data_IF_216601085447
#
_entry.id   IF_216601085447
#
_cell.length_a   1.000
_cell.length_b   1.000
_cell.length_c   1.000
_cell.angle_alpha   90.00
_cell.angle_beta   90.00
_cell.angle_gamma   90.00
#
_symmetry.space_group_name_H-M   'P 1'
#
loop_
_entity.id
_entity.type
_entity.pdbx_description
1 polymer ?
#
# COMPACT_ATOMS: atom_id res chain seq x y z
N UNK A 1 2.17 -12.55 14.04
CA UNK A 1 1.26 -11.41 14.59
C UNK A 1 2.06 -10.21 14.78
N UNK A 2 1.58 -8.79 14.39
CA UNK A 2 1.39 -7.77 15.01
C UNK A 2 0.76 -7.61 16.13
N UNK A 3 1.64 -7.30 17.35
CA UNK A 3 0.90 -6.99 18.59
C UNK A 3 0.04 -5.79 18.09
N UNK A 4 -1.00 -5.25 18.52
CA UNK A 4 -1.82 -4.24 18.84
C UNK A 4 -1.15 -3.01 19.48
N UNK A 5 -0.26 -3.48 20.52
CA UNK A 5 0.95 -2.57 21.05
C UNK A 5 1.72 -1.56 19.84
N UNK A 6 1.71 -2.19 18.77
CA UNK A 6 2.77 -1.44 17.78
C UNK A 6 2.27 -0.63 16.75
N UNK A 7 1.09 -1.44 16.60
CA UNK A 7 0.15 0.21 15.97
C UNK A 7 0.24 1.21 16.84
N UNK A 8 -0.17 1.22 18.25
CA UNK A 8 -0.69 1.82 19.23
C UNK A 8 0.97 2.86 19.49
N UNK A 9 1.91 2.58 19.47
CA UNK A 9 2.90 3.07 19.07
C UNK A 9 3.84 3.99 18.12
N UNK A 10 3.21 3.46 16.70
CA UNK A 10 3.94 4.50 15.89
C UNK A 10 2.67 4.93 14.98
N UNK A 11 1.00 5.39 15.58
CA UNK A 11 0.30 5.82 15.09
C UNK A 11 0.35 7.46 14.35
N UNK A 12 0.75 8.30 15.20
CA UNK A 12 1.39 9.46 14.30
C UNK A 12 2.01 9.54 13.46
N UNK A 13 3.03 8.17 12.91
CA UNK A 13 3.67 8.26 11.61
C UNK A 13 2.66 8.06 10.95
N UNK A 14 1.99 6.37 11.12
CA UNK A 14 0.75 6.09 9.97
C UNK A 14 -0.01 7.14 10.02
N UNK A 15 -0.55 7.94 10.37
CA UNK A 15 -1.55 9.45 10.47
C UNK A 15 -0.96 10.07 9.59
N UNK A 16 0.05 10.38 9.60
CA UNK A 16 1.21 11.26 8.87
C UNK A 16 1.11 10.67 7.15
N UNK A 17 1.25 9.38 7.11
CA UNK A 17 1.21 8.81 5.84
C UNK A 17 0.27 9.00 5.45
N UNK A 18 -1.12 8.56 5.89
CA UNK A 18 -2.25 8.33 5.83
C UNK A 18 -2.94 9.69 5.35
N UNK A 19 -2.60 10.91 5.98
CA UNK A 19 -3.29 12.38 5.11
C UNK A 19 -2.47 12.29 3.84
N UNK A 20 -1.86 12.19 3.44
CA UNK A 20 -0.48 12.32 2.57
C UNK A 20 -1.30 11.41 1.04
N UNK A 21 -1.93 10.48 1.54
CA UNK A 21 -2.69 10.11 0.42
C UNK A 21 -3.11 10.65 -0.75
N UNK A 22 -3.58 11.61 -1.06
CA UNK A 22 -4.16 12.54 -1.65
C UNK A 22 -3.52 13.78 -2.14
N UNK A 23 -1.99 13.56 -1.60
CA UNK A 23 -0.97 14.81 -1.76
C UNK A 23 0.14 14.00 -3.07
N UNK A 24 0.48 13.16 -3.72
CA UNK A 24 1.14 12.62 -4.73
C UNK A 24 2.56 13.34 -4.53
N UNK A 25 2.70 14.55 -4.67
CA UNK A 25 3.83 14.63 -4.40
C UNK A 25 4.61 15.09 -3.36
N UNK A 26 3.55 15.35 -2.00
CA UNK A 26 4.10 15.25 -0.57
C UNK A 26 4.76 13.69 -0.59
N UNK A 27 3.91 12.70 -0.78
CA UNK A 27 4.19 11.24 -0.36
C UNK A 27 4.99 10.70 -1.48
N UNK A 28 5.58 11.18 -2.84
CA UNK A 28 6.73 11.04 -3.63
C UNK A 28 7.94 11.85 -2.52
N UNK A 29 7.92 12.72 -1.92
CA UNK A 29 8.71 13.65 -1.18
C UNK A 29 9.25 12.72 0.33
N UNK A 30 8.33 12.12 0.63
CA UNK A 30 8.52 10.72 2.02
C UNK A 30 9.06 9.68 1.54
N UNK A 31 8.77 9.28 0.10
CA UNK A 31 9.32 7.86 -0.30
C UNK A 31 10.78 8.00 -0.93
N UNK A 32 10.60 9.13 -1.22
CA UNK A 32 12.69 9.50 -1.87
C UNK A 32 12.52 9.38 -3.53
N UNK A 33 13.67 10.23 -4.06
CA UNK A 33 13.69 9.94 -5.02
C UNK A 33 14.08 8.71 -6.01
N UNK A 34 14.86 7.83 -5.31
CA UNK A 34 15.39 6.66 -5.69
C UNK A 34 14.23 5.71 -5.60
N UNK A 35 12.85 5.56 -4.71
CA UNK A 35 12.37 4.89 -4.83
C UNK A 35 11.26 5.08 -6.17
N UNK A 36 11.15 6.77 -6.34
CA UNK A 36 10.30 7.21 -7.21
C UNK A 36 10.56 6.41 -8.82
N UNK A 37 11.90 6.75 -9.19
CA UNK A 37 12.75 6.55 -10.44
C UNK A 37 12.67 4.75 -10.56
N UNK A 38 12.34 4.24 -9.22
CA UNK A 38 12.16 2.78 -9.76
C UNK A 38 11.05 2.38 -9.96
N UNK A 39 10.26 2.98 -9.27
CA UNK A 39 8.62 3.05 -9.89
C UNK A 39 8.11 3.25 -10.73
N UNK A 40 8.70 4.40 -11.54
CA UNK A 40 8.47 4.90 -12.30
C UNK A 40 8.79 3.91 -13.84
N UNK A 41 10.57 3.45 -13.74
CA UNK A 41 10.75 2.09 -14.71
C UNK A 41 10.46 0.82 -14.23
N UNK A 42 9.67 0.61 -13.40
CA UNK A 42 9.10 -1.12 -13.08
C UNK A 42 9.82 -1.89 -12.79
N UNK A 43 10.90 -0.60 -11.86
CA UNK A 43 12.43 -2.14 -11.29
C UNK A 43 12.06 -1.87 -9.58
N UNK A 44 11.27 -1.47 -9.29
CA UNK A 44 10.79 -1.41 -7.72
C UNK A 44 10.60 -3.11 -7.43
N UNK A 45 11.05 -3.52 -6.41
CA UNK A 45 10.80 -4.82 -5.73
C UNK A 45 10.40 -4.78 -4.47
N UNK A 46 8.99 -5.34 -4.17
CA UNK A 46 8.34 -5.43 -3.12
C UNK A 46 9.08 -5.58 -1.72
N UNK A 47 10.21 -5.96 -1.57
CA UNK A 47 11.19 -6.20 -0.54
C UNK A 47 11.86 -4.59 -0.30
N UNK A 48 12.23 -4.35 -1.23
CA UNK A 48 12.48 -2.30 -1.25
C UNK A 48 11.21 -1.58 -0.41
N UNK A 49 10.10 -1.89 -1.41
CA UNK A 49 8.99 -1.14 -0.05
C UNK A 49 8.95 -1.45 0.92
N UNK A 50 8.88 -2.71 1.42
CA UNK A 50 9.18 -3.41 3.04
C UNK A 50 9.98 -2.55 3.95
N UNK A 51 10.90 -2.78 3.27
CA UNK A 51 12.46 -1.80 3.86
C UNK A 51 12.05 -0.27 3.56
N UNK A 52 11.59 0.09 3.14
CA UNK A 52 11.78 1.66 2.93
C UNK A 52 10.30 1.88 3.94
N UNK A 53 9.01 1.45 3.97
CA UNK A 53 8.28 1.21 4.47
C UNK A 53 8.63 1.46 6.42
N UNK A 54 9.44 0.04 6.52
CA UNK A 54 10.02 0.01 7.95
C UNK A 54 11.21 1.33 8.53
N UNK A 55 11.58 2.10 7.39
CA UNK A 55 11.94 3.01 7.30
C UNK A 55 11.47 3.92 7.86
N UNK A 56 10.44 4.30 7.78
CA UNK A 56 9.56 5.51 7.50
C UNK A 56 8.60 5.68 8.86
N UNK A 57 7.98 4.11 8.99
CA UNK A 57 7.21 4.17 9.90
C UNK A 57 7.24 3.42 11.01
N UNK A 58 9.09 2.55 11.18
CA UNK A 58 9.39 2.34 12.27
C UNK A 58 8.44 0.51 12.37
N UNK A 59 7.68 0.11 11.91
CA UNK A 59 7.01 -1.04 11.70
C UNK A 59 7.28 -1.59 10.41
N UNK A 60 7.38 -3.22 10.77
CA UNK A 60 7.58 -4.01 9.77
C UNK A 60 6.53 -4.43 8.85
N UNK A 61 6.35 -4.20 7.53
CA UNK A 61 5.63 -4.72 6.69
C UNK A 61 6.09 -5.56 6.09
N UNK A 62 4.58 -6.55 5.29
CA UNK A 62 5.30 -7.59 4.61
C UNK A 62 4.22 -7.40 3.66
N UNK A 63 4.78 -7.70 1.81
CA UNK A 63 3.88 -7.76 1.13
C UNK A 63 3.45 -8.85 0.56
N UNK A 64 2.48 -9.59 0.96
CA UNK A 64 1.46 -10.52 0.34
C UNK A 64 1.51 -10.95 -1.23
N UNK A 65 1.84 -11.66 -1.52
CA UNK A 65 1.64 -12.16 -2.68
C UNK A 65 0.25 -12.75 -2.90
N UNK A 66 -0.67 -12.45 -3.07
CA UNK A 66 -2.34 -13.50 -3.43
C UNK A 66 -2.33 -13.66 -4.85
N UNK A 67 -2.52 -14.37 -5.09
CA UNK A 67 -3.02 -15.71 -6.75
C UNK A 67 -4.42 -15.68 -6.42
N UNK A 68 -5.17 -14.73 -5.51
CA UNK A 68 -6.78 -14.31 -5.87
C UNK A 68 -6.93 -13.16 -5.48
N UNK A 69 -7.37 -12.80 -7.10
CA UNK A 69 -7.40 -11.38 -7.47
C UNK A 69 -8.38 -10.45 -7.06
N UNK A 70 -9.51 -11.80 -6.12
CA UNK A 70 -10.66 -11.15 -6.04
C UNK A 70 -10.80 -10.53 -4.54
N UNK A 71 -9.37 -10.93 -4.01
CA UNK A 71 -9.10 -9.52 -2.53
C UNK A 71 -8.70 -8.18 -3.20
N UNK A 72 -8.60 -7.81 -4.29
CA UNK A 72 -8.33 -6.74 -4.54
C UNK A 72 -9.26 -5.67 -5.62
N UNK A 73 -10.82 -6.75 -5.76
CA UNK A 73 -11.73 -6.33 -6.73
C UNK A 73 -13.00 -5.75 -6.17
N UNK A 74 -13.09 -4.52 -6.11
CA UNK A 74 -14.03 -3.42 -5.44
C UNK A 74 -14.86 -3.14 -6.57
N UNK A 75 -16.48 -2.56 -6.17
CA UNK A 75 -17.24 -2.69 -6.49
C UNK A 75 -17.82 -1.50 -6.32
N UNK A 76 -16.89 -0.44 -7.26
CA UNK A 76 -17.58 1.24 -6.96
C UNK A 76 -18.37 1.87 -8.27
N UNK A 77 -18.52 0.78 -9.55
CA UNK A 77 -19.36 1.18 -10.69
C UNK A 77 -20.14 0.37 -11.36
N UNK A 78 -21.18 0.71 -11.80
CA UNK A 78 -22.12 -0.70 -12.17
C UNK A 78 -21.55 -1.43 -13.05
N UNK A 79 -20.41 -1.31 -14.00
CA UNK A 79 -19.55 -2.65 -14.61
C UNK A 79 -19.38 -3.56 -13.98
N UNK A 80 -19.03 -2.63 -12.88
CA UNK A 80 -17.76 -4.05 -11.63
C UNK A 80 -19.21 -4.87 -10.98
N UNK A 81 -20.35 -4.44 -10.75
CA UNK A 81 -21.54 -5.24 -10.42
C UNK A 81 -21.42 -6.06 -11.43
N UNK A 82 -21.77 -5.99 -12.59
CA UNK A 82 -22.18 -7.15 -13.92
C UNK A 82 -20.67 -7.98 -13.40
N UNK A 83 -19.85 -7.44 -13.59
CA UNK A 83 -18.28 -8.38 -13.85
C UNK A 83 -18.85 -9.57 -12.73
N UNK A 84 -19.10 -8.90 -11.15
CA UNK A 84 -18.79 -9.42 -10.34
C UNK A 84 -20.28 -10.43 -9.76
N UNK A 85 -21.41 -10.41 -10.81
CA UNK A 85 -22.25 -11.79 -11.40
C UNK A 85 -22.14 -12.31 -11.95
N UNK A 86 -21.19 -11.52 -13.04
CA UNK A 86 -20.79 -12.65 -14.06
C UNK A 86 -19.82 -14.12 -13.49
N UNK A 87 -19.40 -13.35 -12.55
CA UNK A 87 -18.06 -14.51 -12.03
C UNK A 87 -19.07 -15.37 -10.79
N UNK A 88 -19.20 -14.64 -10.28
CA UNK A 88 -20.50 -15.34 -8.87
C UNK A 88 -21.94 -15.95 -9.04
N UNK A 89 -21.72 -17.26 -9.29
CA UNK A 89 -22.90 -18.20 -10.17
C UNK A 89 -23.97 -18.20 -8.40
#
# INVERSE_FOLDING_TARGET
MMEAKTIHTYKDRLQQAIALRKHPLKLCRLLGIKFLFKLMTGSLRVTEIESRVEEIVKVKGAGVISLFPEIGVDVDKPSDLELVRAILK
#
